data_IF_282808533191
#
_entry.id   IF_282808533191
#
_cell.length_a   1.000
_cell.length_b   1.000
_cell.length_c   1.000
_cell.angle_alpha   90.00
_cell.angle_beta   90.00
_cell.angle_gamma   90.00
#
_symmetry.space_group_name_H-M   'P 1'
#
loop_
_entity.id
_entity.type
_entity.pdbx_description
1 polymer ?
#
# COMPACT_ATOMS: atom_id res chain seq x y z
N UNK A 1 -3.26 0.85 -27.65
CA UNK A 1 -2.08 1.69 -27.73
C UNK A 1 -1.40 1.24 -26.71
N UNK A 2 0.51 1.73 -26.97
CA UNK A 2 1.52 0.99 -26.33
C UNK A 2 1.32 1.38 -24.50
N UNK A 3 1.55 0.65 -23.66
CA UNK A 3 1.46 0.79 -22.38
C UNK A 3 1.96 1.88 -21.34
N UNK A 4 2.93 2.56 -22.13
CA UNK A 4 4.21 3.43 -22.14
C UNK A 4 3.80 4.65 -22.71
N UNK A 5 3.00 4.96 -23.50
CA UNK A 5 2.50 6.48 -24.02
C UNK A 5 1.71 7.24 -23.13
N UNK A 6 2.74 8.36 -22.71
CA UNK A 6 1.91 8.98 -21.78
C UNK A 6 2.10 10.64 -22.47
N UNK A 7 2.79 10.75 -23.76
CA UNK A 7 2.63 12.63 -24.16
C UNK A 7 1.49 13.10 -24.33
N UNK A 8 0.46 12.41 -23.94
CA UNK A 8 -1.56 12.89 -24.26
C UNK A 8 -1.64 13.48 -22.17
N UNK A 9 -0.62 13.20 -21.14
CA UNK A 9 -0.45 13.95 -19.73
C UNK A 9 0.17 14.99 -19.67
N UNK A 10 0.76 15.35 -20.89
CA UNK A 10 1.34 16.79 -20.23
C UNK A 10 0.49 18.32 -19.81
N UNK A 11 -0.62 17.92 -20.52
CA UNK A 11 -1.86 18.73 -19.82
C UNK A 11 -1.55 19.07 -18.20
N UNK A 12 -1.26 17.70 -17.80
CA UNK A 12 -1.47 17.51 -15.55
C UNK A 12 0.26 18.89 -15.57
N UNK A 13 1.06 19.25 -16.21
CA UNK A 13 2.19 20.07 -15.62
C UNK A 13 1.79 21.42 -15.18
N UNK A 14 0.81 21.39 -15.73
CA UNK A 14 0.69 23.10 -15.04
C UNK A 14 -0.32 22.97 -14.34
N UNK A 15 -1.47 22.08 -14.34
CA UNK A 15 -2.53 21.42 -12.94
C UNK A 15 -1.91 20.85 -11.95
N UNK A 16 -0.87 20.45 -12.47
CA UNK A 16 -0.33 19.74 -11.10
C UNK A 16 0.86 20.56 -10.65
N UNK A 17 1.18 21.46 -11.14
CA UNK A 17 2.62 22.51 -10.51
C UNK A 17 2.55 22.83 -8.83
N UNK A 18 3.14 22.71 -7.93
CA UNK A 18 2.99 23.32 -6.42
C UNK A 18 2.17 22.30 -6.02
N UNK A 19 2.17 21.03 -6.80
CA UNK A 19 0.80 20.15 -6.01
C UNK A 19 1.65 19.21 -5.16
N UNK A 20 1.58 18.41 -3.89
CA UNK A 20 2.55 17.52 -3.31
C UNK A 20 1.62 16.26 -3.24
N UNK A 21 0.04 16.36 -3.39
CA UNK A 21 -0.41 14.94 -2.95
C UNK A 21 -1.73 15.43 -4.19
N UNK A 22 -1.96 13.88 -5.02
CA UNK A 22 -2.57 13.71 -6.09
C UNK A 22 -3.53 12.46 -5.64
N UNK A 23 -4.70 12.47 -5.71
CA UNK A 23 -5.91 11.75 -5.19
C UNK A 23 -6.05 11.13 -6.86
N UNK A 24 -6.08 9.84 -7.27
CA UNK A 24 -6.41 9.36 -7.98
C UNK A 24 -7.52 8.45 -7.35
N UNK A 25 -8.45 8.70 -7.77
CA UNK A 25 -10.22 8.21 -7.66
C UNK A 25 -10.69 7.04 -8.69
N UNK A 26 -11.70 6.36 -8.16
CA UNK A 26 -11.81 5.72 -9.30
C UNK A 26 -13.56 5.08 -8.89
N UNK A 27 -14.33 4.68 -9.84
CA UNK A 27 -16.12 4.77 -9.75
C UNK A 27 -15.98 3.36 -9.64
N UNK A 28 -15.05 2.27 -9.94
CA UNK A 28 -15.04 1.12 -9.75
C UNK A 28 -13.94 0.43 -9.81
N UNK A 29 -13.82 -0.27 -8.25
CA UNK A 29 -12.70 -1.17 -8.61
C UNK A 29 -12.21 -1.98 -9.83
N UNK A 30 -13.17 -2.76 -10.34
CA UNK A 30 -13.00 -3.46 -11.47
C UNK A 30 -13.05 -3.13 -12.77
N UNK A 31 -12.98 -1.58 -13.37
CA UNK A 31 -12.58 -1.12 -14.32
C UNK A 31 -11.35 -1.20 -15.43
N UNK A 32 -11.02 -2.36 -16.01
CA UNK A 32 -9.54 -2.52 -16.63
C UNK A 32 -9.00 -0.85 -17.26
N UNK A 33 -10.18 0.13 -18.35
CA UNK A 33 -9.75 0.81 -18.28
C UNK A 33 -9.04 1.85 -17.65
N UNK A 34 -9.71 2.22 -16.25
CA UNK A 34 -8.92 2.96 -15.20
C UNK A 34 -8.26 2.91 -14.49
N UNK A 35 -7.85 1.22 -14.16
CA UNK A 35 -6.72 0.73 -14.06
C UNK A 35 -4.97 1.07 -14.95
N UNK A 36 -5.85 0.95 -16.15
CA UNK A 36 -4.56 1.30 -17.16
C UNK A 36 -4.33 2.43 -17.33
N UNK A 37 -5.35 3.54 -17.06
CA UNK A 37 -5.01 4.43 -17.02
C UNK A 37 -3.72 5.37 -15.54
N UNK A 38 -4.65 4.99 -14.58
CA UNK A 38 -3.96 4.98 -13.28
C UNK A 38 -2.24 4.28 -13.38
N UNK A 39 -2.31 3.63 -14.25
CA UNK A 39 -0.54 3.09 -14.25
C UNK A 39 -0.06 4.26 -15.60
N UNK A 40 -0.62 4.48 -16.29
CA UNK A 40 0.35 5.35 -16.95
C UNK A 40 0.05 6.87 -16.20
N UNK A 41 -0.34 7.27 -15.68
CA UNK A 41 -0.47 8.28 -14.52
C UNK A 41 0.82 7.96 -13.81
N UNK A 42 0.85 7.51 -13.00
CA UNK A 42 1.55 6.88 -12.07
C UNK A 42 2.88 6.89 -12.44
N UNK A 43 3.32 6.58 -13.51
CA UNK A 43 4.68 6.63 -13.90
C UNK A 43 5.26 7.83 -14.82
N UNK A 44 3.79 9.02 -15.34
CA UNK A 44 4.56 9.89 -15.33
C UNK A 44 4.61 10.94 -14.41
N UNK A 45 3.40 10.77 -13.44
CA UNK A 45 3.94 11.56 -12.36
C UNK A 45 5.11 11.54 -11.60
N UNK A 46 5.71 9.83 -11.63
CA UNK A 46 6.98 9.47 -11.13
C UNK A 46 8.07 10.50 -12.22
N UNK A 47 8.18 9.85 -13.66
CA UNK A 47 8.81 10.29 -14.41
C UNK A 47 9.01 11.70 -14.54
N UNK A 48 8.27 12.47 -14.97
CA UNK A 48 7.95 14.09 -15.47
C UNK A 48 8.20 14.84 -13.93
N UNK A 49 6.90 14.75 -13.10
CA UNK A 49 6.79 15.48 -12.20
C UNK A 49 7.22 15.03 -10.46
N UNK A 50 7.94 14.20 -10.40
CA UNK A 50 8.68 13.56 -9.18
C UNK A 50 8.20 13.47 -8.41
N UNK A 51 6.81 12.70 -8.41
CA UNK A 51 6.39 11.92 -7.40
C UNK A 51 6.80 10.28 -6.86
N UNK A 52 7.20 10.40 -5.53
CA UNK A 52 7.94 9.24 -5.32
C UNK A 52 7.52 8.70 -3.85
N UNK A 53 6.10 8.69 -3.89
CA UNK A 53 5.51 7.94 -3.12
C UNK A 53 3.84 7.46 -3.63
N UNK A 54 3.55 6.70 -3.62
CA UNK A 54 2.68 5.88 -3.85
C UNK A 54 1.99 5.13 -2.58
N UNK A 55 0.43 5.61 -2.55
CA UNK A 55 -0.28 5.14 -1.13
C UNK A 55 -1.39 4.66 -1.85
N UNK A 56 -1.79 2.91 -1.31
CA UNK A 56 -3.03 2.59 -2.04
C UNK A 56 -3.67 2.28 -0.69
N UNK A 57 -5.00 2.23 -1.26
CA UNK A 57 -6.50 2.15 -0.64
C UNK A 57 -6.12 0.91 -0.15
N UNK A 58 -5.08 0.43 1.26
CA UNK A 58 -4.87 -0.96 1.76
C UNK A 58 -4.45 -0.97 2.68
N UNK A 59 -4.64 -1.92 3.87
CA UNK A 59 -4.22 -1.93 5.27
C UNK A 59 -2.46 -1.06 5.03
N UNK A 60 -2.22 -0.21 6.19
CA UNK A 60 -0.83 0.39 6.35
C UNK A 60 0.31 -0.67 6.99
N UNK A 61 -0.60 -1.51 7.52
CA UNK A 61 0.20 -2.74 8.41
C UNK A 61 0.42 -3.79 7.05
N UNK A 62 -0.32 -3.93 6.74
CA UNK A 62 -0.02 -5.05 5.79
C UNK A 62 0.90 -4.75 4.55
N UNK A 63 1.19 -3.23 4.14
CA UNK A 63 1.92 -2.40 3.53
C UNK A 63 3.56 -2.54 4.10
N UNK A 64 3.44 -2.45 5.39
CA UNK A 64 5.04 -2.72 6.20
C UNK A 64 5.22 -3.73 5.97
N UNK A 65 4.28 -4.82 6.36
CA UNK A 65 4.90 -6.01 6.25
C UNK A 65 5.59 -6.63 5.15
N UNK A 66 4.15 -6.17 4.09
CA UNK A 66 5.08 -6.69 2.96
C UNK A 66 6.77 -6.19 2.12
N UNK A 67 6.60 -4.66 2.73
CA UNK A 67 8.00 -3.86 2.78
C UNK A 67 9.11 -4.60 3.67
N UNK A 68 9.13 -4.91 4.38
CA UNK A 68 10.28 -5.73 4.90
C UNK A 68 10.56 -7.05 4.14
N UNK A 69 9.67 -7.49 3.55
CA UNK A 69 10.62 -8.18 2.46
C UNK A 69 11.41 -8.22 1.50
N UNK A 70 11.64 -7.11 1.55
CA UNK A 70 12.73 -6.14 0.14
C UNK A 70 11.70 -6.10 -0.89
N UNK A 71 12.20 -5.10 -1.77
CA UNK A 71 11.70 -4.94 -2.74
C UNK A 71 11.74 -5.88 -4.36
N UNK A 72 12.48 -6.64 -4.12
CA UNK A 72 13.09 -7.67 -5.10
C UNK A 72 11.85 -9.15 -4.69
N UNK A 73 11.38 -9.23 -4.13
CA UNK A 73 11.06 -10.42 -2.69
C UNK A 73 9.35 -9.65 -2.87
N UNK A 74 9.41 -8.83 -2.73
CA UNK A 74 7.70 -8.07 -3.01
C UNK A 74 6.49 -8.81 -3.72
N UNK A 75 5.85 -9.12 -2.96
CA UNK A 75 4.49 -10.18 -3.49
C UNK A 75 2.98 -9.09 -3.13
N UNK A 76 2.94 -8.37 -4.03
CA UNK A 76 1.40 -7.55 -3.58
C UNK A 76 0.19 -8.18 -2.92
N UNK A 77 0.57 -9.46 -3.16
CA UNK A 77 -0.99 -10.23 -2.78
C UNK A 77 -1.08 -10.26 -1.38
N UNK A 78 0.25 -10.27 -1.02
CA UNK A 78 -0.28 -10.29 0.93
C UNK A 78 -0.12 -8.91 1.25
N UNK A 79 -0.53 -7.77 0.59
CA UNK A 79 -1.12 -6.38 1.51
C UNK A 79 -1.72 -5.70 0.12
N UNK A 80 -2.17 -6.08 -1.03
CA UNK A 80 -3.13 -5.12 -1.85
C UNK A 80 -3.88 -6.30 -2.29
N UNK A 81 -5.07 -5.83 -2.16
CA UNK A 81 -6.56 -6.33 -3.25
C UNK A 81 -5.89 -6.75 -4.64
N UNK A 82 -6.79 -7.83 -5.02
CA UNK A 82 -6.18 -8.75 -6.00
C UNK A 82 -6.76 -7.85 -7.27
N UNK A 83 -7.49 -6.66 -6.99
CA UNK A 83 -7.66 -5.81 -8.28
C UNK A 83 -6.70 -4.80 -8.45
N UNK A 84 -5.67 -4.64 -7.77
CA UNK A 84 -4.67 -4.03 -7.56
C UNK A 84 -3.54 -4.92 -8.23
N UNK A 85 -3.45 -5.64 -8.25
CA UNK A 85 -1.90 -6.64 -8.36
C UNK A 85 -2.09 -7.97 -9.69
N UNK A 86 -3.78 -8.12 -9.41
CA UNK A 86 -4.06 -9.62 -9.91
C UNK A 86 -4.29 -9.19 -11.49
N UNK A 87 -4.46 -7.77 -12.20
CA UNK A 87 -5.12 -7.82 -13.31
C UNK A 87 -3.69 -7.15 -14.13
N UNK A 88 -4.37 -7.65 -15.71
CA UNK A 88 -3.15 -7.70 -16.48
C UNK A 88 -2.86 -6.05 -16.48
N UNK A 89 -3.67 -4.96 -16.46
CA UNK A 89 -3.73 -3.61 -16.37
C UNK A 89 -2.71 -3.18 -15.71
N UNK A 90 -2.31 -3.73 -14.46
CA UNK A 90 -1.58 -3.30 -13.39
C UNK A 90 -0.40 -4.15 -13.73
N UNK A 91 -0.20 -5.10 -13.99
CA UNK A 91 0.99 -6.14 -14.40
C UNK A 91 2.40 -4.91 -14.32
N UNK A 92 2.09 -4.68 -15.16
CA UNK A 92 3.65 -3.35 -15.89
C UNK A 92 4.18 -2.62 -15.20
N UNK A 93 3.02 -1.77 -14.00
CA UNK A 93 3.54 -1.29 -12.58
C UNK A 93 4.22 -2.02 -11.51
N UNK A 94 3.86 -3.00 -10.90
CA UNK A 94 4.24 -3.54 -10.63
C UNK A 94 5.63 -4.08 -10.78
N UNK A 95 5.87 -4.36 -11.91
CA UNK A 95 7.46 -4.92 -12.64
C UNK A 95 8.50 -3.09 -12.93
N UNK A 96 7.43 -1.90 -13.25
CA UNK A 96 8.25 -1.05 -12.99
C UNK A 96 8.16 -0.23 -11.63
N UNK A 97 7.50 -0.48 -10.36
CA UNK A 97 8.25 -0.32 -8.92
C UNK A 97 9.51 -1.24 -8.56
N UNK A 98 9.36 -2.67 -9.21
CA UNK A 98 10.27 -3.29 -9.09
C UNK A 98 12.15 -2.66 -9.25
N UNK A 99 11.88 -1.97 -10.87
CA UNK A 99 12.93 -1.60 -11.17
C UNK A 99 13.33 -0.13 -10.51
N UNK A 100 12.39 0.48 -9.51
CA UNK A 100 12.53 1.59 -9.76
C UNK A 100 12.82 1.97 -8.04
N UNK A 101 13.72 1.75 -7.49
CA UNK A 101 14.13 1.92 -6.26
C UNK A 101 13.56 3.44 -5.15
N UNK A 102 13.52 4.42 -6.39
CA UNK A 102 12.94 5.87 -5.53
C UNK A 102 11.53 5.76 -5.31
N UNK A 103 11.02 4.66 -5.36
CA UNK A 103 9.69 4.96 -5.48
C UNK A 103 8.72 4.02 -4.42
N UNK A 104 8.33 4.87 -3.24
CA UNK A 104 8.17 4.18 -2.51
C UNK A 104 6.73 3.96 -2.46
N UNK A 105 6.14 2.64 -1.87
CA UNK A 105 4.79 1.95 -1.73
C UNK A 105 4.42 1.88 -0.26
N UNK A 106 2.97 2.44 0.15
CA UNK A 106 2.45 2.26 1.43
C UNK A 106 0.68 2.26 1.32
N UNK A 107 0.54 1.38 2.16
CA UNK A 107 -1.11 1.69 2.84
C UNK A 107 -1.73 2.79 3.39
N UNK A 108 -2.63 3.57 3.09
CA UNK A 108 -3.46 4.34 4.21
C UNK A 108 -4.69 4.18 5.04
N UNK A 109 -5.05 2.99 4.86
CA UNK A 109 -6.36 2.46 5.58
C UNK A 109 -5.42 1.77 6.69
N UNK A 110 -6.32 1.77 8.35
CA UNK A 110 -6.21 1.28 8.91
C UNK A 110 -6.59 -0.36 9.13
N UNK A 111 -7.34 -0.67 8.11
CA UNK A 111 -7.94 -2.12 8.25
C UNK A 111 -6.97 -2.95 7.74
N UNK A 112 -7.16 -4.22 8.29
CA UNK A 112 -5.86 -5.52 8.29
C UNK A 112 -6.85 -5.60 6.62
N UNK A 113 -6.22 -6.02 5.53
CA UNK A 113 -6.96 -6.07 4.28
C UNK A 113 -6.42 -7.82 3.61
N UNK A 114 -5.42 -8.09 4.02
CA UNK A 114 -5.17 -9.70 3.79
C UNK A 114 -5.71 -10.60 5.06
N UNK A 115 -6.24 -11.28 4.80
CA UNK A 115 -6.77 -12.71 5.74
C UNK A 115 -5.67 -13.86 5.91
N UNK A 116 -4.32 -13.63 5.52
CA UNK A 116 -3.48 -14.25 5.56
C UNK A 116 -2.19 -14.32 6.50
N UNK A 117 -2.57 -12.69 7.11
CA UNK A 117 -1.50 -12.20 8.19
C UNK A 117 -2.34 -11.91 9.34
N UNK A 118 -3.50 -12.35 9.54
CA UNK A 118 -3.88 -12.18 11.16
C UNK A 118 -2.84 -12.88 12.07
N UNK A 119 -2.68 -13.82 12.03
CA UNK A 119 -1.62 -14.61 12.77
C UNK A 119 -0.89 -13.79 13.31
N UNK A 120 0.44 -13.02 12.30
CA UNK A 120 1.53 -12.27 11.80
C UNK A 120 1.17 -11.05 12.81
N UNK A 121 0.02 -10.58 12.64
CA UNK A 121 -0.68 -9.33 13.10
C UNK A 121 -0.56 -9.74 14.57
N UNK A 122 -1.06 -10.46 14.99
CA UNK A 122 -1.41 -11.08 16.78
C UNK A 122 -0.01 -10.84 16.98
N UNK A 123 1.04 -11.73 16.59
CA UNK A 123 2.46 -12.07 16.78
C UNK A 123 3.00 -10.60 17.26
N UNK A 124 2.93 -9.62 15.90
CA UNK A 124 3.67 -8.67 16.25
C UNK A 124 3.27 -7.89 17.52
N UNK A 125 2.10 -8.00 17.84
CA UNK A 125 1.23 -6.94 18.25
C UNK A 125 2.11 -7.57 20.11
N UNK A 126 1.51 -8.83 20.00
CA UNK A 126 2.29 -9.30 21.48
C UNK A 126 3.62 -9.31 21.46
N UNK A 127 4.58 -9.63 20.45
CA UNK A 127 5.92 -8.95 20.82
C UNK A 127 6.76 -7.29 20.97
N UNK A 128 5.30 -6.95 19.98
CA UNK A 128 5.52 -5.18 21.37
C UNK A 128 4.76 -5.14 22.15
N UNK A 129 4.09 -5.32 22.82
CA UNK A 129 3.57 -5.87 24.43
C UNK A 129 4.68 -5.86 25.32
N UNK A 130 5.16 -7.27 24.48
CA UNK A 130 5.77 -7.67 25.41
C UNK A 130 7.37 -7.22 25.35
N UNK A 131 7.91 -6.34 24.71
CA UNK A 131 9.05 -5.48 24.77
C UNK A 131 8.84 -4.16 25.92
N UNK A 132 7.59 -3.61 25.85
CA UNK A 132 7.14 -2.72 26.49
C UNK A 132 6.73 -2.39 27.59
N UNK A 133 6.23 -3.89 27.82
CA UNK A 133 5.95 -3.44 29.56
C UNK A 133 5.29 -4.94 30.23
N UNK A 134 5.89 -5.31 30.68
CA UNK A 134 5.79 -6.15 32.11
C UNK A 134 4.94 -5.60 33.04
N UNK A 135 4.41 -4.06 32.87
CA UNK A 135 3.65 -3.22 33.69
C UNK A 135 2.36 -3.61 32.87
N UNK A 136 1.81 -3.51 31.87
CA UNK A 136 0.85 -3.34 30.87
C UNK A 136 -0.11 -5.37 31.66
N UNK A 137 0.89 -6.23 31.52
CA UNK A 137 0.49 -7.17 31.67
C UNK A 137 0.10 -7.88 32.81
N UNK A 138 0.54 -7.24 33.72
CA UNK A 138 -0.23 -6.55 35.08
C UNK A 138 -0.99 -6.44 35.34
N UNK A 139 -1.29 -5.31 34.47
CA UNK A 139 -2.91 -4.45 34.49
C UNK A 139 -4.20 -5.95 34.05
N UNK A 140 -4.09 -6.41 33.20
CA UNK A 140 -4.65 -7.09 32.68
C UNK A 140 -5.32 -8.79 32.79
N UNK A 141 -3.92 -8.75 33.95
CA UNK A 141 -4.34 -10.15 35.08
C UNK A 141 -5.27 -9.40 36.08
N UNK A 142 -5.19 -8.68 36.30
CA UNK A 142 -5.59 -7.88 37.75
C UNK A 142 -6.92 -7.77 37.29
N UNK A 143 -7.60 -7.10 36.47
CA UNK A 143 -8.67 -6.78 35.70
C UNK A 143 -9.56 -8.07 35.74
N UNK A 144 -9.02 -9.41 35.38
CA UNK A 144 -9.68 -10.82 35.24
C UNK A 144 -9.51 -11.50 36.87
N UNK A 145 -8.85 -10.83 37.64
CA UNK A 145 -9.01 -11.80 38.88
C UNK A 145 -9.99 -10.93 40.04
N UNK A 146 -10.73 -10.13 39.38
CA UNK A 146 -11.74 -9.10 40.04
C UNK A 146 -12.77 -9.01 39.72
N UNK A 147 -13.66 -10.17 38.35
CA UNK A 147 -14.38 -10.41 37.99
C UNK A 147 -15.42 -11.78 38.13
N UNK A 148 -14.12 -12.48 39.09
CA UNK A 148 -14.97 -13.79 39.83
C UNK A 148 -15.13 -13.15 41.33
N UNK A 149 -16.27 -12.58 41.76
CA UNK A 149 -16.84 -12.92 42.86
C UNK A 149 -18.25 -12.33 42.84
#
# INVERSE_FOLDING_TARGET
>A
MPDTATDFLCFLDEELKNKQILLLGEQLHQDGATLQMKTRMVRYLHEKLGYNVILYETGLYDMYLMNQDGRQRMNPSKAVWTFWWGSNETKSLWEYYRSHPSIALDGFDCQLTNYGQGRKHMESVEKYLNGYSLLLFRISRMCNASSCR
#
